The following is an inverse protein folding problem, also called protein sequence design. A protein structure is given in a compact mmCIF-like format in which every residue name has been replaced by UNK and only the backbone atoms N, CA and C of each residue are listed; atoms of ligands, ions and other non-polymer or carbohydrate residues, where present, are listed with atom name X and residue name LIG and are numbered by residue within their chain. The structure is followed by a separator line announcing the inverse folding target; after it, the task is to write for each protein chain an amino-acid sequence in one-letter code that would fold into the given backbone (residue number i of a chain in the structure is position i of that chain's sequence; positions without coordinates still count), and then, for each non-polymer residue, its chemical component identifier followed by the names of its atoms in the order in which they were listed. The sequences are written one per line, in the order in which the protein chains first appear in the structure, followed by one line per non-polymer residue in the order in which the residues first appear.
data_IF_984544987000
#
_entry.id   IF_984544987000
#
_cell.length_a   1.000
_cell.length_b   1.000
_cell.length_c   1.000
_cell.angle_alpha   90.00
_cell.angle_beta   90.00
_cell.angle_gamma   90.00
#
_symmetry.space_group_name_H-M   'P 1'
#
loop_
_entity.id
_entity.type
_entity.pdbx_description
1 polymer ?
#
# COMPACT_ATOMS: atom_id res chain seq x y z
N UNK A 1 -2.60 5.72 15.39
CA UNK A 1 -1.50 5.43 16.41
C UNK A 1 -0.79 4.71 15.50
N UNK A 2 -0.82 3.77 15.22
CA UNK A 2 0.08 2.91 14.87
C UNK A 2 1.08 3.19 13.62
N UNK A 3 0.91 4.24 12.91
CA UNK A 3 0.81 4.82 11.67
C UNK A 3 1.89 5.83 12.12
N UNK A 4 1.83 6.81 13.23
CA UNK A 4 2.72 7.80 13.52
C UNK A 4 3.64 6.87 14.73
N UNK A 5 3.67 5.51 15.13
CA UNK A 5 4.09 4.98 15.91
C UNK A 5 5.64 4.18 14.92
N UNK A 6 4.89 3.85 13.37
CA UNK A 6 5.79 2.75 12.53
C UNK A 6 6.89 4.36 11.87
N UNK A 7 6.11 5.65 11.45
CA UNK A 7 7.10 6.77 11.34
C UNK A 7 7.99 7.08 12.18
N UNK A 8 7.89 7.57 13.86
CA UNK A 8 9.02 7.39 14.54
C UNK A 8 10.43 6.71 14.23
N UNK A 9 9.63 5.10 14.38
CA UNK A 9 10.68 4.13 14.59
C UNK A 9 11.35 3.98 13.28
N UNK A 10 11.10 3.99 12.16
CA UNK A 10 11.34 4.48 10.84
C UNK A 10 12.51 5.52 10.90
N UNK A 11 11.56 6.87 11.28
CA UNK A 11 12.95 8.32 11.37
C UNK A 11 14.48 8.10 12.45
N UNK A 12 14.17 6.47 13.24
CA UNK A 12 15.09 6.67 14.10
C UNK A 12 15.98 5.68 13.33
N UNK A 13 15.99 4.49 12.82
CA UNK A 13 16.57 3.31 12.32
C UNK A 13 16.78 4.10 11.09
N UNK A 14 16.41 4.85 10.10
CA UNK A 14 16.90 5.67 9.06
C UNK A 14 18.52 6.23 9.81
N UNK A 15 17.99 7.37 11.22
CA UNK A 15 19.35 7.92 11.85
C UNK A 15 19.99 7.12 11.81
N UNK A 16 20.08 5.83 12.68
CA UNK A 16 20.79 4.82 13.28
C UNK A 16 21.96 4.40 11.97
N UNK A 17 21.53 4.12 10.66
CA UNK A 17 22.32 3.53 9.53
C UNK A 17 22.56 4.09 8.94
N UNK A 18 22.30 5.51 9.09
CA UNK A 18 23.45 6.68 8.19
C UNK A 18 24.26 7.19 9.11
N UNK A 19 23.94 7.22 10.36
CA UNK A 19 24.88 7.84 11.29
C UNK A 19 26.14 7.03 11.67
N UNK A 20 25.53 5.72 11.37
CA UNK A 20 26.59 4.19 11.83
C UNK A 20 27.83 4.27 11.53
N UNK A 21 28.47 5.05 10.39
CA UNK A 21 30.03 5.06 9.99
C UNK A 21 30.60 5.38 11.15
N UNK A 22 29.91 6.72 11.54
CA UNK A 22 30.56 7.92 12.40
C UNK A 22 30.61 7.18 14.03
N UNK A 23 29.22 6.48 14.38
CA UNK A 23 29.02 6.02 15.69
C UNK A 23 28.45 4.98 15.47
N UNK A 24 29.25 3.71 15.40
CA UNK A 24 29.20 2.34 15.76
C UNK A 24 28.41 1.50 16.17
N UNK A 25 28.40 1.85 17.33
CA UNK A 25 27.89 1.87 18.60
C UNK A 25 26.38 1.61 18.62
N UNK A 26 25.87 2.77 17.52
CA UNK A 26 24.72 2.75 17.47
C UNK A 26 23.80 1.57 16.73
N UNK A 27 24.33 0.46 16.21
CA UNK A 27 24.05 -0.74 15.39
C UNK A 27 24.05 -1.54 16.67
N UNK A 28 24.41 -1.14 18.17
CA UNK A 28 23.91 -2.24 19.21
C UNK A 28 22.13 -1.94 19.49
N UNK A 29 21.85 -1.04 19.25
CA UNK A 29 20.50 -0.70 19.55
C UNK A 29 19.35 -0.91 18.18
N UNK A 30 19.95 -1.39 17.22
CA UNK A 30 19.08 -1.73 15.87
C UNK A 30 18.23 -2.54 15.86
N UNK A 31 18.81 -4.04 17.44
CA UNK A 31 17.89 -5.19 16.86
C UNK A 31 16.56 -4.84 17.97
N UNK A 32 16.42 -4.04 18.63
CA UNK A 32 15.53 -3.83 19.43
C UNK A 32 14.33 -2.83 18.67
N UNK A 33 14.79 -1.89 18.01
CA UNK A 33 14.14 -0.34 16.89
C UNK A 33 13.31 -1.63 15.65
N UNK A 34 14.07 -2.76 15.30
CA UNK A 34 13.81 -3.59 14.12
C UNK A 34 12.68 -4.31 14.48
N UNK A 35 12.81 -5.43 15.84
CA UNK A 35 11.34 -5.81 16.55
C UNK A 35 10.63 -5.07 16.34
N UNK A 36 10.52 -3.68 17.19
CA UNK A 36 9.79 -3.07 17.33
C UNK A 36 8.77 -2.37 16.11
N UNK A 37 9.82 -2.25 15.16
CA UNK A 37 9.57 -1.85 13.65
C UNK A 37 8.16 -3.24 13.07
N UNK A 38 8.82 -4.46 12.71
CA UNK A 38 7.92 -5.33 12.43
C UNK A 38 6.61 -5.59 13.14
N UNK A 39 6.91 -5.57 14.18
CA UNK A 39 5.75 -5.50 15.19
C UNK A 39 4.76 -4.57 14.99
N UNK A 40 4.85 -3.33 14.80
CA UNK A 40 4.06 -2.14 14.38
C UNK A 40 3.72 -2.04 12.81
N UNK A 41 4.50 -2.56 11.78
CA UNK A 41 4.95 -2.92 10.22
C UNK A 41 3.43 -3.71 10.42
N UNK A 42 3.52 -4.79 10.60
CA UNK A 42 2.62 -6.06 10.57
C UNK A 42 0.94 -5.72 10.88
N UNK A 43 1.20 -4.60 11.99
CA UNK A 43 -0.01 -4.39 12.65
C UNK A 43 -0.68 -3.37 11.19
N UNK A 44 0.25 -2.73 10.13
CA UNK A 44 -0.05 -1.40 9.15
C UNK A 44 -0.48 -2.49 8.13
N UNK A 45 -0.20 -3.47 7.63
CA UNK A 45 0.11 -4.88 6.47
C UNK A 45 -1.23 -5.08 6.80
N UNK A 46 -1.70 -5.87 7.58
CA UNK A 46 -2.90 -5.95 7.77
C UNK A 46 -3.93 -5.06 8.10
N UNK A 47 -3.94 -3.88 8.17
CA UNK A 47 -4.97 -2.59 8.04
C UNK A 47 -5.00 -3.02 6.59
N UNK A 48 -3.97 -2.50 6.18
CA UNK A 48 -4.11 -2.02 4.68
C UNK A 48 -4.41 -3.37 3.50
N UNK A 49 -4.20 -4.61 3.86
CA UNK A 49 -4.37 -5.71 3.01
C UNK A 49 -5.89 -5.77 3.07
N UNK A 50 -6.72 -5.69 4.56
CA UNK A 50 -8.01 -5.56 4.38
C UNK A 50 -8.18 -4.22 3.92
N UNK A 51 -8.29 -3.39 3.66
CA UNK A 51 -8.80 -2.25 2.91
C UNK A 51 -8.44 -2.56 1.60
N UNK A 52 -7.72 -2.86 1.32
CA UNK A 52 -7.47 -2.82 -0.24
C UNK A 52 -8.38 -3.84 -0.54
N UNK A 53 -8.75 -5.30 0.24
CA UNK A 53 -9.76 -6.22 0.01
C UNK A 53 -11.46 -5.37 -0.30
N UNK A 54 -11.28 -5.00 0.74
CA UNK A 54 -12.44 -3.91 0.65
C UNK A 54 -12.26 -3.26 -0.57
N UNK A 55 -11.51 -2.34 -0.50
CA UNK A 55 -11.49 -1.25 -2.09
C UNK A 55 -11.61 -1.93 -3.48
N UNK A 56 -10.96 -3.40 -3.39
CA UNK A 56 -11.24 -4.10 -4.84
C UNK A 56 -12.84 -4.57 -5.13
N UNK A 57 -13.61 -4.79 -4.24
CA UNK A 57 -15.16 -5.28 -4.55
C UNK A 57 -15.47 -4.25 -5.04
N UNK A 58 -15.67 -2.60 -4.39
CA UNK A 58 -16.11 -1.33 -4.75
C UNK A 58 -15.48 -0.75 -6.50
N UNK A 59 -14.47 -1.02 -5.78
CA UNK A 59 -13.71 -0.86 -7.43
C UNK A 59 -13.80 -1.45 -8.51
N UNK A 60 -14.22 -2.49 -8.49
CA UNK A 60 -14.37 -3.38 -10.16
C UNK A 60 -15.91 -3.12 -10.07
N UNK A 61 -16.64 -2.81 -9.02
CA UNK A 61 -17.98 -2.53 -9.30
C UNK A 61 -18.06 -1.59 -10.16
N UNK A 62 -17.71 -0.05 -9.94
CA UNK A 62 -17.88 1.26 -9.95
C UNK A 62 -17.02 1.26 -11.74
N UNK A 63 -15.49 0.38 -11.74
CA UNK A 63 -14.95 0.33 -13.23
C UNK A 63 -15.69 -0.38 -14.10
N UNK A 64 -16.36 -1.22 -13.45
CA UNK A 64 -17.67 -2.25 -14.94
C UNK A 64 -18.82 -0.95 -14.97
N UNK A 65 -18.95 -0.54 -14.70
CA UNK A 65 -19.97 0.96 -14.74
C UNK A 65 -19.14 1.65 -15.49
N UNK A 66 -18.73 2.14 -15.14
CA UNK A 66 -17.65 3.38 -16.05
C UNK A 66 -17.11 3.10 -17.15
N UNK A 67 -17.10 1.79 -17.36
CA UNK A 67 -16.24 1.52 -18.72
C UNK A 67 -17.19 0.84 -19.64
N UNK A 68 -18.77 0.99 -19.44
CA UNK A 68 -19.31 0.31 -20.05
C UNK A 68 -19.93 -0.94 -19.82
N UNK A 69 -19.64 -1.75 -19.19
CA UNK A 69 -19.15 -3.07 -18.94
C UNK A 69 -18.46 -3.51 -20.03
N UNK A 70 -17.51 -3.15 -20.00
CA UNK A 70 -16.00 -3.73 -20.78
C UNK A 70 -15.18 -3.95 -20.07
N UNK A 71 -14.68 -3.68 -18.76
CA UNK A 71 -13.66 -3.97 -18.53
C UNK A 71 -13.64 -4.28 -17.16
N UNK A 72 -13.14 -5.21 -16.98
CA UNK A 72 -12.63 -5.71 -15.83
C UNK A 72 -11.42 -5.15 -14.39
N UNK A 73 -11.56 -4.50 -13.46
CA UNK A 73 -10.74 -4.05 -12.65
C UNK A 73 -10.02 -4.92 -11.49
N UNK A 74 -8.94 -4.93 -11.18
CA UNK A 74 -8.30 -5.97 -10.26
C UNK A 74 -7.82 -5.15 -9.06
N UNK A 75 -7.24 -5.42 -8.27
CA UNK A 75 -6.12 -4.40 -7.26
C UNK A 75 -5.45 -5.68 -6.24
N UNK A 76 -4.29 -6.16 -6.37
CA UNK A 76 -3.71 -6.48 -5.70
C UNK A 76 -2.91 -5.87 -4.81
N UNK A 77 -2.65 -6.06 -3.37
CA UNK A 77 -2.01 -5.40 -2.67
C UNK A 77 -0.50 -6.13 -2.62
N UNK A 78 1.11 -5.57 -2.61
CA UNK A 78 1.84 -5.77 -2.51
C UNK A 78 2.67 -5.30 -1.39
N UNK A 79 3.50 -6.21 -0.81
CA UNK A 79 4.55 -6.17 0.07
C UNK A 79 5.46 -7.10 0.27
N UNK A 80 6.14 -6.80 1.14
CA UNK A 80 7.79 -7.86 1.40
C UNK A 80 7.37 -9.42 0.32
N UNK A 81 8.77 -9.94 -0.14
CA UNK A 81 7.89 -10.83 -0.43
C UNK A 81 7.74 -12.64 0.51
N UNK A 82 8.22 -11.98 1.87
CA UNK A 82 8.41 -13.12 3.00
C UNK A 82 7.19 -13.07 3.61
N UNK A 83 6.40 -12.13 3.16
CA UNK A 83 4.89 -12.33 3.57
C UNK A 83 3.88 -12.88 2.81
N UNK A 84 3.70 -14.27 2.96
CA UNK A 84 3.21 -14.89 1.99
C UNK A 84 1.55 -14.27 1.87
N UNK A 85 0.93 -14.30 3.48
CA UNK A 85 -0.67 -14.05 3.59
C UNK A 85 -0.50 -12.52 4.63
N UNK A 86 -1.01 -11.77 3.67
CA UNK A 86 -0.82 -10.27 4.53
C UNK A 86 -2.48 -10.25 4.81
N UNK A 87 -3.17 -11.04 5.32
CA UNK A 87 -4.45 -11.26 5.76
C UNK A 87 -4.84 -12.30 6.88
N UNK A 88 -3.84 -12.46 6.83
CA UNK A 88 -3.11 -13.82 8.03
C UNK A 88 -3.24 -13.14 9.53
N UNK A 89 -2.62 -13.93 10.59
CA UNK A 89 -2.44 -13.00 11.85
C UNK A 89 -0.90 -12.31 11.97
N UNK A 90 -1.29 -11.34 12.43
CA UNK A 90 -0.56 -9.96 12.63
C UNK A 90 1.21 -10.36 12.77
N UNK A 91 0.59 -11.70 14.12
CA UNK A 91 2.57 -12.37 14.48
C UNK A 91 3.17 -12.87 13.30
N UNK A 92 2.39 -13.64 12.52
CA UNK A 92 2.90 -14.11 11.70
C UNK A 92 3.50 -13.51 10.47
N UNK A 93 2.80 -12.18 10.03
CA UNK A 93 3.45 -11.33 9.52
C UNK A 93 4.06 -10.52 10.31
N UNK A 94 4.24 -10.38 11.10
CA UNK A 94 5.60 -9.93 12.35
C UNK A 94 7.08 -10.88 11.95
N UNK A 95 7.25 -12.08 11.98
CA UNK A 95 7.74 -13.30 12.33
C UNK A 95 8.53 -13.05 10.55
N UNK A 96 7.41 -12.55 9.50
CA UNK A 96 7.48 -13.07 8.18
C UNK A 96 8.87 -11.78 7.61
N UNK A 97 8.22 -10.38 7.89
CA UNK A 97 8.71 -8.98 7.95
C UNK A 97 10.38 -9.01 9.16
N UNK A 98 11.03 -9.60 9.83
CA UNK A 98 11.92 -9.99 10.82
C UNK A 98 12.59 -10.78 9.77
N UNK A 99 11.92 -12.01 8.77
CA UNK A 99 12.66 -12.51 8.62
C UNK A 99 13.54 -11.92 6.96
N UNK A 100 12.62 -10.69 6.66
CA UNK A 100 12.66 -10.17 5.22
C UNK A 100 14.11 -9.12 5.93
N UNK A 101 13.77 -8.89 7.02
CA UNK A 101 14.70 -7.85 7.46
C UNK A 101 15.95 -8.32 7.72
N UNK A 102 16.00 -9.69 8.26
CA UNK A 102 17.48 -10.37 8.46
C UNK A 102 17.93 -10.42 7.21
N UNK A 103 17.51 -11.00 6.20
CA UNK A 103 18.05 -11.34 5.17
C UNK A 103 18.94 -10.06 4.36
N UNK A 104 18.37 -8.64 4.84
CA UNK A 104 18.63 -7.59 4.09
C UNK A 104 19.52 -6.74 4.81
N UNK A 105 19.56 -7.20 6.50
CA UNK A 105 20.47 -6.64 7.14
C UNK A 105 21.85 -5.71 6.58
N UNK A 106 22.56 -6.37 5.56
CA UNK A 106 23.95 -6.41 5.24
C UNK A 106 23.49 -5.18 4.09
N UNK A 107 22.61 -5.35 3.45
CA UNK A 107 22.32 -4.38 2.34
C UNK A 107 21.75 -3.49 2.92
N UNK A 108 21.30 -3.31 4.27
CA UNK A 108 20.44 -1.88 5.01
C UNK A 108 21.66 -1.48 5.16
N UNK A 109 22.47 -1.66 6.04
CA UNK A 109 23.99 -1.06 6.46
C UNK A 109 24.60 -0.64 5.13
N UNK A 110 24.72 -1.13 4.24
CA UNK A 110 25.59 -0.49 3.02
C UNK A 110 24.60 0.14 2.18
N UNK A 111 23.70 0.27 2.26
CA UNK A 111 22.90 1.57 1.34
C UNK A 111 22.69 2.16 2.46
N UNK A 112 22.49 2.30 3.51
CA UNK A 112 21.92 3.22 4.73
C UNK A 112 20.50 3.47 4.65
N UNK A 113 19.70 2.65 4.27
CA UNK A 113 18.34 2.82 3.75
C UNK A 113 17.80 1.21 4.93
N UNK A 114 16.82 1.36 4.79
CA UNK A 114 15.41 0.99 5.59
C UNK A 114 14.96 -0.17 4.44
N UNK A 115 15.13 -1.14 4.27
CA UNK A 115 14.74 -1.97 2.89
C UNK A 115 13.62 -2.74 2.94
N UNK A 116 13.25 -3.15 4.60
CA UNK A 116 12.15 -4.18 5.22
C UNK A 116 11.41 -3.18 5.54
N UNK A 117 9.60 -3.64 5.34
CA UNK A 117 8.56 -2.55 5.72
C UNK A 117 7.41 -2.32 5.12
N UNK A 118 6.70 -1.82 5.92
CA UNK A 118 5.17 -1.05 4.85
C UNK A 118 5.34 0.33 3.78
N UNK A 119 6.84 0.59 4.40
CA UNK A 119 6.77 2.05 3.55
C UNK A 119 7.58 1.38 2.31
N UNK A 120 7.56 0.21 1.64
CA UNK A 120 7.66 -0.54 0.52
C UNK A 120 6.28 -0.82 -0.33
N UNK A 121 5.31 -1.27 0.16
CA UNK A 121 4.21 -2.00 -0.03
C UNK A 121 3.47 -0.89 -1.06
N UNK A 122 2.96 -1.67 -2.32
CA UNK A 122 1.92 -0.83 -3.50
C UNK A 122 0.71 -1.51 -3.34
N UNK A 123 0.04 -1.32 -4.24
CA UNK A 123 -1.35 -1.56 -4.90
C UNK A 123 -0.73 -1.74 -6.46
N UNK A 124 -1.18 -3.14 -6.64
CA UNK A 124 -0.78 -3.34 -8.08
C UNK A 124 -2.52 -3.20 -8.31
N UNK A 125 -2.41 -2.97 -9.60
CA UNK A 125 -4.12 -2.48 -10.59
C UNK A 125 -3.83 -3.28 -11.65
N UNK A 126 -4.57 -3.94 -11.81
CA UNK A 126 -4.61 -4.54 -13.44
C UNK A 126 -6.05 -4.35 -13.96
N UNK A 127 -6.35 -3.90 -15.24
CA UNK A 127 -7.15 -4.05 -16.10
C UNK A 127 -7.61 -4.95 -17.04
N UNK A 128 -8.40 -5.53 -17.33
CA UNK A 128 -8.66 -7.13 -17.70
C UNK A 128 -7.62 -7.95 -18.19
N UNK A 129 -6.71 -8.21 -16.72
CA UNK A 129 -5.65 -8.95 -16.30
C UNK A 129 -4.39 -8.57 -16.72
N UNK A 130 -4.46 -7.00 -17.25
CA UNK A 130 -3.24 -6.18 -17.91
C UNK A 130 -2.94 -4.92 -17.18
N UNK A 131 -1.26 -5.01 -16.58
CA UNK A 131 -0.64 -3.99 -15.74
C UNK A 131 -1.11 -2.64 -15.91
N UNK A 132 -1.64 -1.82 -15.15
CA UNK A 132 -2.53 -0.40 -15.61
C UNK A 132 -1.10 0.47 -15.78
N UNK A 133 -0.42 0.53 -14.71
CA UNK A 133 0.71 1.49 -14.84
C UNK A 133 1.35 1.02 -16.68
N UNK A 134 1.42 -0.04 -16.88
CA UNK A 134 2.40 -0.23 -18.46
C UNK A 134 1.58 -0.34 -19.54
N UNK A 135 0.56 -0.78 -19.35
CA UNK A 135 -0.59 -1.43 -20.34
C UNK A 135 -1.27 -0.67 -20.84
N UNK A 136 -2.45 0.33 -19.73
CA UNK A 136 -3.44 0.69 -20.43
C UNK A 136 -3.22 2.03 -20.86
N UNK A 137 -4.24 2.46 -21.74
CA UNK A 137 -4.59 3.63 -22.08
C UNK A 137 -4.67 4.51 -21.11
N UNK A 138 -3.93 6.18 -21.40
CA UNK A 138 -4.32 7.68 -20.58
C UNK A 138 -5.95 7.03 -19.88
N UNK A 139 -6.72 7.09 -21.23
CA UNK A 139 -8.37 6.69 -20.51
C UNK A 139 -9.02 5.83 -19.49
N UNK A 140 -8.24 4.49 -19.82
CA UNK A 140 -8.12 3.34 -18.87
C UNK A 140 -7.46 3.94 -17.48
N UNK A 141 -6.33 4.25 -17.48
CA UNK A 141 -6.13 5.33 -16.25
C UNK A 141 -6.71 5.83 -15.36
N UNK A 142 -7.31 6.59 -16.36
CA UNK A 142 -8.21 8.00 -15.27
C UNK A 142 -9.51 7.10 -15.01
N UNK A 143 -9.94 6.45 -15.77
CA UNK A 143 -11.05 5.65 -15.43
C UNK A 143 -11.23 4.76 -14.05
N UNK A 144 -9.80 4.44 -14.07
CA UNK A 144 -9.16 3.49 -13.14
C UNK A 144 -9.38 3.98 -11.55
N UNK A 145 -8.91 5.31 -12.00
CA UNK A 145 -8.40 6.41 -10.70
C UNK A 145 -9.73 6.76 -10.43
N UNK A 146 -10.83 7.20 -10.91
CA UNK A 146 -12.01 7.95 -10.64
C UNK A 146 -12.91 6.44 -9.98
N UNK A 147 -12.76 5.02 -10.41
CA UNK A 147 -13.77 4.10 -9.82
C UNK A 147 -12.94 3.69 -8.42
N UNK A 148 -11.43 4.01 -8.38
CA UNK A 148 -10.80 3.95 -6.74
C UNK A 148 -11.45 4.69 -5.91
N UNK A 149 -11.44 6.26 -6.38
CA UNK A 149 -12.40 6.95 -5.75
C UNK A 149 -13.74 7.13 -5.42
N UNK A 150 -14.51 6.24 -6.10
CA UNK A 150 -15.42 6.05 -6.04
C UNK A 150 -16.04 4.97 -5.27
N UNK A 151 -15.19 3.82 -5.57
CA UNK A 151 -15.23 2.91 -4.23
C UNK A 151 -14.33 3.13 -2.71
N UNK A 152 -13.65 4.12 -2.61
CA UNK A 152 -13.68 5.10 -1.17
C UNK A 152 -14.61 5.53 -0.70
N UNK A 153 -15.37 6.36 -1.23
CA UNK A 153 -16.83 6.72 -0.52
C UNK A 153 -17.65 5.62 -0.56
N UNK A 154 -17.82 4.59 -1.25
CA UNK A 154 -18.36 3.31 -0.72
C UNK A 154 -17.82 2.88 0.79
N UNK A 155 -16.84 2.90 1.12
CA UNK A 155 -16.18 2.48 2.17
C UNK A 155 -17.02 3.16 2.88
N UNK A 156 -16.44 4.58 2.84
CA UNK A 156 -16.52 5.91 3.85
C UNK A 156 -18.23 5.37 4.45
N UNK A 157 -18.78 5.63 3.59
CA UNK A 157 -20.40 5.55 3.80
C UNK A 157 -20.89 4.19 4.48
N UNK A 158 -19.93 3.20 4.10
CA UNK A 158 -20.39 2.14 5.17
C UNK A 158 -19.63 2.12 6.65
N UNK A 159 -18.60 2.91 6.49
CA UNK A 159 -17.80 2.99 7.94
C UNK A 159 -18.59 4.12 8.86
N UNK A 160 -19.28 5.38 7.97
CA UNK A 160 -19.36 6.42 8.94
C UNK A 160 -21.16 6.69 9.01
N UNK A 161 -21.91 6.06 7.79
CA UNK A 161 -23.06 6.44 7.33
C UNK A 161 -23.61 7.04 6.63
N UNK A 162 -22.72 7.84 6.23
CA UNK A 162 -22.82 9.48 5.03
C UNK A 162 -21.77 9.03 4.25
N UNK A 163 -22.07 9.85 2.97
CA UNK A 163 -21.53 9.56 1.72
C UNK A 163 -20.34 11.17 2.44
N UNK A 164 -19.42 11.30 1.80
CA UNK A 164 -18.33 11.66 2.27
C UNK A 164 -18.83 13.08 0.36
N UNK A 165 -18.34 14.18 0.97
CA UNK A 165 -18.65 15.56 0.02
C UNK A 165 -17.38 15.22 -1.34
N UNK A 166 -17.46 14.68 -2.52
CA UNK A 166 -16.42 14.57 -3.45
C UNK A 166 -16.19 15.67 -4.27
N UNK A 167 -14.83 16.29 -4.35
CA UNK A 167 -14.33 17.45 -5.44
C UNK A 167 -13.97 17.00 -6.70
N UNK A 168 -14.44 16.66 -7.63
CA UNK A 168 -13.88 16.19 -8.77
C UNK A 168 -13.43 17.62 -9.62
N UNK A 169 -12.05 18.09 -9.92
CA UNK A 169 -11.47 18.73 -11.05
C UNK A 169 -11.56 18.61 -12.04
N UNK A 170 -12.07 18.52 -12.88
CA UNK A 170 -11.85 18.21 -14.18
C UNK A 170 -11.90 16.55 -15.02
N UNK A 171 -12.25 16.20 -14.08
CA UNK A 171 -12.25 14.33 -14.35
C UNK A 171 -13.36 14.18 -15.38
N UNK A 172 -14.35 14.52 -15.65
CA UNK A 172 -15.18 14.33 -16.56
C UNK A 172 -15.07 15.21 -17.96
N UNK A 173 -13.97 15.95 -17.99
CA UNK A 173 -13.77 16.49 -19.42
C UNK A 173 -12.79 15.81 -20.10
N UNK A 174 -11.58 15.31 -19.08
CA UNK A 174 -10.46 14.29 -19.80
C UNK A 174 -10.97 12.97 -19.86
N UNK A 175 -12.80 12.35 -19.54
CA UNK A 175 -12.92 11.09 -20.31
C UNK A 175 -13.66 11.04 -21.66
N UNK A 176 -13.66 9.72 -22.04
CA UNK A 176 -13.99 9.79 -23.75
C UNK A 176 -15.55 10.30 -23.35
N UNK A 177 -15.67 10.62 -24.33
CA UNK A 177 -17.57 10.75 -24.60
C UNK A 177 -18.61 9.53 -24.26
N UNK A 178 -17.88 8.81 -24.51
CA UNK A 178 -18.57 7.30 -24.39
C UNK A 178 -18.38 6.98 -22.77
N UNK A 179 -17.48 7.57 -21.98
CA UNK A 179 -17.24 7.36 -20.18
C UNK A 179 -18.20 8.50 -19.45
N UNK A 180 -18.76 9.46 -19.97
CA UNK A 180 -19.00 10.77 -19.44
C UNK A 180 -20.86 10.12 -19.24
N UNK A 181 -21.61 9.59 -20.27
CA UNK A 181 -22.78 9.17 -20.54
C UNK A 181 -22.88 8.11 -18.88
#
# INVERSE_FOLDING_TARGET
EALAEYGRLYDHKTRILRDSDEYPQLLDTLPDFNHRLCQVGAVLISYRARYVQALAVHARRAHWECSGEREDLALTYQTVKTVEDPLGPVQDIAGALEEHQARHYQAELASRLCLSGPHKDDIAVTVNGLEARHFCSQGQVRTAALSLKLADREIHKNAIGEYPVMLLDDVLSELDPRRQE
#
